data_IF_870924340479
#
_entry.id   IF_870924340479
#
_cell.length_a   1.000
_cell.length_b   1.000
_cell.length_c   1.000
_cell.angle_alpha   90.00
_cell.angle_beta   90.00
_cell.angle_gamma   90.00
#
_symmetry.space_group_name_H-M   'P 1'
#
loop_
_entity.id
_entity.type
_entity.pdbx_description
1 polymer ?
#
# COMPACT_ATOMS: atom_id res chain seq x y z
N UNK A 1 -5.34 1.57 2.63
CA UNK A 1 -6.42 0.37 1.42
C UNK A 1 -6.34 1.38 0.03
N UNK A 2 -6.58 0.20 -0.84
CA UNK A 2 -6.83 1.01 -2.45
C UNK A 2 -8.15 0.85 -2.45
N UNK A 3 -8.86 2.67 -2.93
CA UNK A 3 -10.26 2.57 -3.13
C UNK A 3 -10.37 1.85 -4.36
N UNK A 4 -12.27 2.02 -4.66
CA UNK A 4 -12.61 1.18 -5.73
C UNK A 4 -12.36 1.99 -7.08
N UNK A 5 -11.62 1.11 -7.83
CA UNK A 5 -11.32 2.26 -9.31
C UNK A 5 -9.76 3.02 -8.97
N UNK A 6 -9.48 2.72 -8.22
CA UNK A 6 -7.54 3.07 -7.90
C UNK A 6 -6.73 1.81 -8.24
N UNK A 7 -7.29 0.78 -8.45
CA UNK A 7 -6.53 -0.33 -8.76
C UNK A 7 -5.51 -0.47 -9.89
N UNK A 8 -6.33 0.08 -11.21
CA UNK A 8 -5.25 0.52 -12.49
C UNK A 8 -3.96 1.55 -12.06
N UNK A 9 -4.27 2.38 -10.82
CA UNK A 9 -3.76 3.48 -11.15
C UNK A 9 -2.23 2.58 -10.08
N UNK A 10 -2.69 1.96 -8.77
CA UNK A 10 -2.11 1.01 -7.77
C UNK A 10 -0.95 -0.16 -9.12
N UNK A 11 -1.29 -0.27 -9.84
CA UNK A 11 -1.15 -1.51 -10.62
C UNK A 11 -0.17 -0.66 -11.46
N UNK A 12 -0.21 0.31 -11.91
CA UNK A 12 0.77 1.18 -12.86
C UNK A 12 1.83 1.87 -12.22
N UNK A 13 1.51 2.01 -10.54
CA UNK A 13 2.87 2.54 -9.76
C UNK A 13 3.48 0.86 -9.25
N UNK A 14 3.19 -0.23 -9.31
CA UNK A 14 3.52 -1.61 -8.69
C UNK A 14 4.03 -2.25 -9.16
N UNK A 15 5.30 -3.28 -8.71
CA UNK A 15 5.60 -4.67 -9.91
C UNK A 15 5.38 -5.10 -9.23
N UNK A 16 3.96 -5.67 -9.51
CA UNK A 16 3.40 -7.11 -9.04
C UNK A 16 4.15 -8.25 -8.86
N UNK A 17 5.68 -8.80 -9.86
CA UNK A 17 5.65 -9.27 -10.06
C UNK A 17 6.39 -10.08 -8.42
N UNK A 18 7.08 -9.13 -8.01
CA UNK A 18 8.25 -8.86 -7.04
C UNK A 18 7.56 -8.39 -5.88
N UNK A 19 6.52 -7.42 -5.70
CA UNK A 19 6.33 -7.09 -4.95
C UNK A 19 4.61 -7.56 -4.70
N UNK A 20 5.63 -8.65 -3.22
CA UNK A 20 4.53 -9.71 -2.74
C UNK A 20 2.89 -9.07 -1.72
N UNK A 21 3.59 -7.49 -1.03
CA UNK A 21 2.52 -6.90 -0.73
C UNK A 21 1.28 -6.32 -1.66
N UNK A 22 2.12 -5.61 -2.52
CA UNK A 22 1.18 -4.85 -3.88
C UNK A 22 0.47 -6.32 -4.26
N UNK A 23 1.01 -7.09 -4.59
CA UNK A 23 -0.17 -8.61 -4.99
C UNK A 23 -0.97 -8.98 -4.20
N UNK A 24 -1.04 -8.85 -2.61
CA UNK A 24 -1.87 -9.02 -1.79
C UNK A 24 -3.18 -8.08 -1.47
N UNK A 25 -2.60 -6.65 -1.57
CA UNK A 25 -3.31 -5.20 -1.23
C UNK A 25 -4.24 -5.22 -2.46
N UNK A 26 -3.93 -5.50 -3.36
CA UNK A 26 -5.16 -5.73 -4.56
C UNK A 26 -6.47 -6.83 -4.12
N UNK A 27 -5.99 -7.89 -4.28
CA UNK A 27 -6.50 -9.38 -4.06
C UNK A 27 -7.59 -9.06 -2.70
N UNK A 28 -6.74 -8.73 -1.99
CA UNK A 28 -8.00 -7.74 -0.57
C UNK A 28 -8.74 -6.93 -0.99
N UNK A 29 -8.32 -5.78 -1.93
CA UNK A 29 -9.27 -4.68 -2.71
C UNK A 29 -10.53 -5.24 -3.04
N UNK A 30 -10.41 -6.45 -3.77
CA UNK A 30 -11.29 -7.32 -4.64
C UNK A 30 -12.28 -7.73 -3.56
N UNK A 31 -11.34 -8.27 -2.82
CA UNK A 31 -11.99 -9.36 -1.91
C UNK A 31 -13.31 -8.08 -0.97
N UNK A 32 -12.69 -7.51 -0.11
CA UNK A 32 -13.98 -6.03 0.55
C UNK A 32 -15.09 -5.55 -1.04
N UNK A 33 -14.10 -4.96 -1.94
CA UNK A 33 -15.51 -4.58 -2.51
C UNK A 33 -16.31 -5.31 -3.48
N UNK A 34 -16.09 -6.54 -3.21
CA UNK A 34 -17.07 -7.59 -3.58
C UNK A 34 -18.33 -7.66 -2.55
N UNK A 35 -18.05 -6.81 -1.31
CA UNK A 35 -19.09 -6.92 -0.48
C UNK A 35 -19.67 -5.66 0.15
N UNK A 36 -19.11 -4.86 -0.21
CA UNK A 36 -19.12 -3.44 -0.03
C UNK A 36 -19.55 -2.40 -0.98
N UNK A 37 -20.29 -1.23 -0.16
CA UNK A 37 -21.55 -0.80 -1.27
C UNK A 37 -20.46 0.75 -0.83
N UNK A 38 -20.16 0.76 0.22
CA UNK A 38 -19.68 2.05 0.90
C UNK A 38 -18.42 1.86 1.15
N UNK A 39 -17.23 3.15 1.60
CA UNK A 39 -16.11 2.59 1.57
C UNK A 39 -16.24 3.90 2.64
N UNK A 40 -15.56 4.55 3.72
CA UNK A 40 -15.71 5.60 4.83
C UNK A 40 -14.50 5.73 5.23
N UNK A 41 -13.65 6.32 5.85
CA UNK A 41 -12.83 6.93 6.51
C UNK A 41 -11.29 7.01 6.67
N UNK A 42 -10.60 6.25 5.80
CA UNK A 42 -8.99 6.35 5.66
C UNK A 42 -8.81 7.62 4.87
N UNK A 43 -8.35 8.24 5.87
CA UNK A 43 -7.26 9.29 5.36
C UNK A 43 -5.95 8.75 5.44
N UNK A 44 -4.80 8.89 4.35
CA UNK A 44 -3.77 8.50 4.25
C UNK A 44 -2.54 9.15 4.29
N UNK A 45 -1.75 9.61 5.37
CA UNK A 45 -0.74 10.21 5.14
C UNK A 45 1.00 9.36 5.08
N UNK A 46 2.13 10.13 3.99
CA UNK A 46 3.09 9.54 4.05
C UNK A 46 4.19 10.18 4.17
N UNK A 47 4.97 9.80 5.05
CA UNK A 47 6.32 10.85 5.70
C UNK A 47 7.52 10.09 5.14
N UNK A 48 8.63 10.80 4.89
CA UNK A 48 9.60 10.37 4.39
C UNK A 48 10.78 10.14 5.57
N UNK A 49 10.80 9.45 6.37
CA UNK A 49 11.85 8.87 7.45
C UNK A 49 13.45 8.53 7.28
N UNK A 50 13.65 8.42 5.85
CA UNK A 50 14.87 8.20 5.53
C UNK A 50 15.22 7.80 4.22
N UNK A 51 16.20 8.65 3.07
CA UNK A 51 16.38 7.79 2.06
C UNK A 51 18.02 7.51 1.60
N UNK A 52 17.82 6.28 0.87
CA UNK A 52 19.16 5.57 1.08
C UNK A 52 19.92 5.55 -0.45
N UNK A 53 21.07 5.46 -0.63
CA UNK A 53 21.72 5.43 -1.12
C UNK A 53 20.67 4.22 -2.65
N UNK A 54 21.78 4.43 -3.85
CA UNK A 54 21.17 3.24 -4.81
C UNK A 54 21.50 1.27 -4.30
N UNK A 55 20.88 0.65 -3.78
CA UNK A 55 21.50 -0.31 -3.47
C UNK A 55 22.00 -1.23 -4.89
N UNK A 56 23.15 -1.28 -5.07
CA UNK A 56 23.84 -2.21 -6.23
C UNK A 56 23.27 -3.97 -6.47
N UNK A 57 23.09 -4.36 -4.90
CA UNK A 57 22.84 -5.83 -5.13
C UNK A 57 21.62 -5.67 -5.36
N UNK A 58 20.11 -5.18 -4.71
CA UNK A 58 19.07 -5.23 -5.02
C UNK A 58 18.17 -4.56 -6.05
N UNK A 59 19.50 -3.70 -6.70
CA UNK A 59 19.02 -2.92 -7.87
C UNK A 59 18.08 -1.76 -7.53
N UNK A 60 17.73 -1.12 -6.23
CA UNK A 60 16.62 -0.37 -6.17
C UNK A 60 16.82 0.53 -5.31
N UNK A 61 16.26 1.70 -5.05
CA UNK A 61 16.31 2.42 -4.44
C UNK A 61 15.44 2.65 -2.78
N UNK A 62 15.96 2.38 -1.57
CA UNK A 62 15.42 2.46 -0.48
C UNK A 62 15.10 3.22 0.23
N UNK A 63 13.61 3.28 0.75
CA UNK A 63 13.35 4.59 1.55
C UNK A 63 12.74 3.92 2.63
N UNK A 64 12.81 4.88 3.94
CA UNK A 64 12.46 4.57 5.06
C UNK A 64 11.23 5.22 5.08
N UNK A 65 10.10 5.00 5.31
CA UNK A 65 8.61 5.71 5.32
C UNK A 65 7.93 5.40 6.83
N UNK A 66 7.05 6.32 7.04
CA UNK A 66 5.68 6.18 8.14
C UNK A 66 4.80 6.38 7.60
N UNK A 67 3.89 5.21 7.63
CA UNK A 67 2.66 4.94 6.73
C UNK A 67 1.48 5.58 7.98
N UNK A 68 0.54 6.85 7.76
CA UNK A 68 0.01 6.80 9.16
C UNK A 68 -1.83 6.60 8.30
N UNK A 69 -2.67 5.73 8.95
CA UNK A 69 -3.83 5.98 8.22
C UNK A 69 -4.88 5.81 9.77
N UNK A 70 -6.47 6.39 8.97
CA UNK A 70 -7.29 6.46 10.18
C UNK A 70 -8.18 5.39 10.00
N UNK A 71 -9.07 5.16 10.99
CA UNK A 71 -10.14 4.06 11.13
C UNK A 71 -11.38 3.78 9.66
N UNK A 72 -11.05 2.63 8.77
CA UNK A 72 -11.77 2.93 8.17
C UNK A 72 -13.04 2.14 7.99
N UNK A 73 -13.91 2.41 7.55
CA UNK A 73 -15.56 1.50 7.87
C UNK A 73 -15.93 0.95 6.26
N UNK A 74 -16.53 -0.08 6.21
CA UNK A 74 -16.98 -0.37 4.41
C UNK A 74 -18.88 -1.10 5.44
N UNK A 75 -19.52 -0.70 4.30
CA UNK A 75 -20.97 -0.67 5.02
C UNK A 75 -21.28 -1.45 3.46
N UNK A 76 -22.38 -2.54 3.61
CA UNK A 76 -23.32 -3.45 2.99
C UNK A 76 -24.23 -2.14 1.95
N UNK A 77 -25.05 -2.63 1.25
CA UNK A 77 -26.07 -1.78 0.50
C UNK A 77 -27.20 -1.98 1.48
N UNK A 78 -27.86 -2.11 2.58
CA UNK A 78 -28.50 -1.93 3.77
C UNK A 78 -28.19 -0.78 4.59
N UNK A 79 -26.90 -0.39 4.55
CA UNK A 79 -25.93 0.40 5.77
C UNK A 79 -25.47 -0.06 6.75
N UNK A 80 -25.32 -2.08 6.86
CA UNK A 80 -24.68 -2.25 8.23
C UNK A 80 -23.16 -2.56 7.85
N UNK A 81 -22.46 -1.97 8.89
CA UNK A 81 -21.08 -2.54 9.17
C UNK A 81 -20.59 -3.80 8.70
N UNK A 82 -20.18 -4.14 7.96
CA UNK A 82 -19.91 -5.70 7.33
C UNK A 82 -17.72 -5.66 7.28
N UNK A 83 -17.15 -4.51 8.04
CA UNK A 83 -15.73 -4.25 8.16
C UNK A 83 -15.27 -3.14 8.11
N UNK A 84 -14.33 -3.22 9.65
CA UNK A 84 -14.02 -2.15 9.96
C UNK A 84 -12.25 -2.63 9.73
N UNK A 85 -11.35 -1.70 9.61
CA UNK A 85 -10.30 -1.83 9.66
C UNK A 85 -9.54 -0.42 10.42
N UNK A 86 -9.18 -1.01 11.47
CA UNK A 86 -8.23 0.03 12.12
C UNK A 86 -6.87 1.03 12.18
N UNK A 87 -6.78 2.15 11.87
CA UNK A 87 -6.06 2.90 11.96
C UNK A 87 -4.83 2.83 12.48
N UNK A 88 -3.62 3.34 12.02
CA UNK A 88 -2.28 3.00 12.44
C UNK A 88 -1.40 3.81 11.93
N UNK A 89 -0.20 3.79 12.91
CA UNK A 89 0.43 4.17 12.07
C UNK A 89 2.32 2.64 12.10
N UNK A 90 2.68 2.73 10.45
CA UNK A 90 3.74 1.79 10.79
C UNK A 90 4.82 2.54 9.48
N UNK A 91 5.80 2.43 10.46
CA UNK A 91 7.13 2.46 9.58
C UNK A 91 7.62 1.66 8.77
N UNK A 92 7.55 1.08 7.52
CA UNK A 92 8.11 0.48 6.39
C UNK A 92 9.29 0.95 5.66
N UNK A 93 10.05 0.13 5.21
CA UNK A 93 11.02 0.35 3.87
C UNK A 93 10.04 0.20 2.89
N UNK A 94 10.40 0.83 1.67
CA UNK A 94 9.77 0.38 0.36
C UNK A 94 11.58 0.41 -0.61
N UNK A 95 11.00 -0.44 -1.99
CA UNK A 95 11.94 -0.55 -2.88
C UNK A 95 11.48 -0.08 -3.56
N UNK A 96 12.41 1.21 -4.55
CA UNK A 96 12.00 2.03 -5.80
C UNK A 96 12.73 1.02 -6.99
N UNK A 97 12.24 0.76 -7.81
CA UNK A 97 13.07 0.91 -8.96
C UNK A 97 12.38 1.89 -10.18
N UNK A 98 13.54 2.33 -10.59
CA UNK A 98 13.26 2.78 -11.73
C UNK A 98 13.96 2.17 -13.35
N UNK A 99 12.69 1.87 -14.48
CA UNK A 99 12.89 1.40 -15.13
C UNK A 99 13.52 2.14 -16.28
N UNK A 100 13.93 3.68 -16.53
CA UNK A 100 14.39 4.35 -17.25
C UNK A 100 12.99 5.12 -18.10
N UNK A 101 11.97 5.37 -17.83
CA UNK A 101 10.60 6.38 -17.62
C UNK A 101 10.25 6.34 -16.52
N UNK A 102 9.84 5.31 -15.63
CA UNK A 102 8.82 5.30 -14.69
C UNK A 102 9.41 4.46 -12.95
N UNK A 103 9.09 5.48 -11.93
CA UNK A 103 9.16 4.77 -10.93
C UNK A 103 8.33 3.71 -10.22
N UNK A 104 8.89 2.58 -9.70
CA UNK A 104 7.60 1.54 -9.41
C UNK A 104 8.01 1.13 -8.00
N UNK A 105 6.88 0.53 -7.23
CA UNK A 105 7.15 -0.35 -6.03
C UNK A 105 7.58 -1.02 -6.22
N UNK A 106 8.64 -1.48 -6.13
CA UNK A 106 9.20 -3.30 -6.03
C UNK A 106 8.85 -4.04 -4.94
N UNK A 107 8.61 -3.03 -3.58
CA UNK A 107 9.05 -4.25 -2.63
C UNK A 107 8.27 -2.85 -1.25
N UNK A 108 7.51 -3.62 -0.64
CA UNK A 108 7.51 -3.10 0.91
C UNK A 108 7.46 -3.77 1.77
N UNK A 109 8.43 -3.76 2.83
CA UNK A 109 8.74 -4.21 4.26
C UNK A 109 8.46 -3.26 5.93
N UNK A 110 8.05 -4.11 7.10
CA UNK A 110 8.11 -3.22 8.20
C UNK A 110 9.29 -3.70 8.27
N UNK A 111 9.68 -2.09 8.94
CA UNK A 111 10.95 -1.65 9.47
C UNK A 111 11.26 -2.49 10.66
N UNK A 112 10.45 -3.29 11.20
CA UNK A 112 10.51 -3.77 12.62
C UNK A 112 11.02 -5.78 12.35
N UNK A 113 10.65 -5.97 10.85
CA UNK A 113 11.04 -7.15 10.40
C UNK A 113 12.11 -6.91 9.47
N UNK A 114 13.17 -6.01 9.50
CA UNK A 114 14.36 -6.00 9.01
C UNK A 114 15.70 -6.29 10.27
N UNK A 115 15.99 -7.27 9.75
CA UNK A 115 16.66 -7.74 11.03
C UNK A 115 18.38 -7.42 10.63
#
# INVERSE_FOLDING_TARGET
>A
MIRTGDEDRFTAVSWLQTCTFCARAIESTREIHAEATVVEGTEESVEILKVYEFDEFGGGYPIDIRITETDGFSFDADGVLIHTEQGGSVDSRIELLHDGATWRLANLVRLEDIK
#
